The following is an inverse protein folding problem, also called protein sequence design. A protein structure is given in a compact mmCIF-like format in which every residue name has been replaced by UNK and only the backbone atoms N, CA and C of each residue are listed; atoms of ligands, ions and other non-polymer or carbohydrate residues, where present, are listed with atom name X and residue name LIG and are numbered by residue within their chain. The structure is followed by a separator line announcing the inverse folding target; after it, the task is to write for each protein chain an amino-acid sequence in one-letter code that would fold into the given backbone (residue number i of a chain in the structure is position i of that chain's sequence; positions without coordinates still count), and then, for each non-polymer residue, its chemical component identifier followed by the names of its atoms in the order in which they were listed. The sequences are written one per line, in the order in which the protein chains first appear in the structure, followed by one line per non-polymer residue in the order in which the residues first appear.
data_IF_996897630388
#
_entry.id   IF_996897630388
#
_cell.length_a   1.000
_cell.length_b   1.000
_cell.length_c   1.000
_cell.angle_alpha   90.00
_cell.angle_beta   90.00
_cell.angle_gamma   90.00
#
_symmetry.space_group_name_H-M   'P 1'
#
loop_
_entity.id
_entity.type
_entity.pdbx_description
1 polymer ?
#
# COMPACT_ATOMS: atom_id res chain seq x y z
N UNK A 1 -17.70 -11.15 10.54
CA UNK A 1 -17.56 -10.87 8.88
C UNK A 1 -17.22 -11.78 7.79
N UNK A 2 -17.79 -12.11 6.95
CA UNK A 2 -16.77 -12.92 6.28
C UNK A 2 -16.77 -12.44 4.69
N UNK A 3 -15.89 -12.24 4.35
CA UNK A 3 -14.85 -11.86 3.43
C UNK A 3 -14.98 -12.93 2.14
N UNK A 4 -15.56 -12.15 1.05
CA UNK A 4 -15.68 -12.94 -0.37
C UNK A 4 -14.12 -12.49 -0.90
N UNK A 5 -14.03 -14.07 -1.50
CA UNK A 5 -12.83 -14.13 -2.17
C UNK A 5 -12.36 -14.81 -3.48
N UNK A 6 -11.82 -13.85 -4.16
CA UNK A 6 -11.69 -14.84 -5.42
C UNK A 6 -10.28 -15.75 -5.49
N UNK A 7 -9.73 -16.47 -6.43
CA UNK A 7 -8.63 -17.80 -6.41
C UNK A 7 -8.17 -16.64 -8.11
N UNK A 8 -7.54 -16.41 -8.55
CA UNK A 8 -6.69 -16.47 -9.83
C UNK A 8 -5.34 -16.83 -10.36
N UNK A 9 -5.37 -18.06 -10.39
CA UNK A 9 -4.10 -18.88 -10.93
C UNK A 9 -4.07 -19.48 -12.50
N UNK A 10 -3.27 -19.64 -13.54
CA UNK A 10 -3.55 -20.64 -14.69
C UNK A 10 -3.19 -21.97 -13.94
N UNK A 11 -2.76 -22.39 -13.17
CA UNK A 11 -2.25 -23.67 -12.38
C UNK A 11 -3.67 -24.48 -11.77
N UNK A 12 -4.37 -25.41 -12.63
CA UNK A 12 -5.70 -25.82 -12.15
C UNK A 12 -5.11 -26.85 -10.20
N UNK A 13 -3.47 -26.79 -10.42
CA UNK A 13 -3.75 -27.71 -8.65
C UNK A 13 -3.76 -26.58 -7.96
N UNK A 14 -2.68 -25.88 -8.11
CA UNK A 14 -3.02 -24.41 -7.58
C UNK A 14 -4.19 -23.90 -6.70
N UNK A 15 -5.26 -24.08 -8.25
CA UNK A 15 -6.48 -23.61 -7.45
C UNK A 15 -7.39 -24.46 -6.61
N UNK A 16 -7.10 -25.40 -7.40
CA UNK A 16 -7.76 -26.65 -6.43
C UNK A 16 -7.36 -26.74 -4.54
N UNK A 17 -5.63 -26.42 -4.54
CA UNK A 17 -5.30 -26.26 -3.25
C UNK A 17 -5.84 -25.06 -2.64
N UNK A 18 -6.16 -23.81 -3.19
CA UNK A 18 -6.37 -23.16 -2.46
C UNK A 18 -8.23 -22.63 -2.00
N UNK A 19 -8.92 -23.21 -3.12
CA UNK A 19 -10.29 -23.56 -2.98
C UNK A 19 -10.36 -24.89 -1.54
N UNK A 20 -9.59 -25.93 -1.52
CA UNK A 20 -9.37 -26.22 -0.55
C UNK A 20 -8.45 -25.41 0.82
N UNK A 21 -8.48 -24.84 0.70
CA UNK A 21 -7.96 -24.01 2.08
C UNK A 21 -9.06 -22.57 2.37
N UNK A 22 -9.14 -22.13 1.89
CA UNK A 22 -10.67 -21.25 1.66
C UNK A 22 -11.69 -21.81 2.54
N UNK A 23 -12.04 -23.32 1.85
CA UNK A 23 -13.27 -23.91 2.29
C UNK A 23 -13.53 -24.09 4.23
N UNK A 24 -12.08 -24.55 4.43
CA UNK A 24 -11.35 -24.43 5.77
C UNK A 24 -11.74 -23.19 6.39
N UNK A 25 -11.43 -21.72 5.94
CA UNK A 25 -11.39 -21.09 6.92
C UNK A 25 -12.34 -20.19 6.97
N UNK A 26 -13.46 -19.84 7.90
CA UNK A 26 -15.03 -19.83 8.05
C UNK A 26 -15.02 -18.03 8.14
N UNK A 27 -14.00 -17.52 7.78
CA UNK A 27 -14.51 -15.94 8.10
C UNK A 27 -14.15 -15.92 6.20
N UNK A 28 -13.78 -16.64 4.97
CA UNK A 28 -13.86 -16.64 4.19
C UNK A 28 -14.79 -17.47 3.19
N UNK A 29 -15.08 -16.53 1.74
CA UNK A 29 -16.28 -17.04 0.89
C UNK A 29 -15.80 -17.17 -0.03
N UNK A 30 -15.30 -18.70 -0.91
CA UNK A 30 -15.14 -17.91 -2.73
C UNK A 30 -16.26 -17.83 -3.29
N UNK A 31 -16.12 -16.77 -3.92
CA UNK A 31 -17.02 -16.39 -4.78
C UNK A 31 -16.81 -16.25 -6.46
N UNK A 32 -15.49 -16.29 -6.84
CA UNK A 32 -14.70 -16.66 -8.15
C UNK A 32 -13.82 -17.21 -8.73
N UNK A 33 -13.50 -18.47 -9.16
CA UNK A 33 -12.33 -18.86 -9.61
C UNK A 33 -12.20 -18.42 -11.22
N UNK A 34 -11.05 -18.05 -11.55
CA UNK A 34 -10.24 -17.74 -13.21
C UNK A 34 -9.08 -18.23 -13.12
N UNK A 35 -8.86 -18.72 -14.48
CA UNK A 35 -7.61 -19.21 -14.78
C UNK A 35 -6.67 -18.20 -15.21
N UNK A 36 -7.07 -17.52 -15.62
CA UNK A 36 -6.23 -16.19 -16.09
C UNK A 36 -6.40 -15.10 -15.61
N UNK A 37 -5.75 -14.16 -15.85
CA UNK A 37 -6.10 -12.60 -15.12
C UNK A 37 -7.67 -12.12 -16.46
N UNK A 38 -7.14 -11.73 -17.67
CA UNK A 38 -8.13 -11.22 -18.40
C UNK A 38 -9.53 -11.69 -18.24
N UNK A 39 -10.01 -13.04 -17.94
CA UNK A 39 -11.45 -13.23 -17.54
C UNK A 39 -11.53 -12.79 -16.34
N UNK A 40 -10.91 -12.34 -14.67
CA UNK A 40 -11.38 -11.71 -13.80
C UNK A 40 -11.30 -10.33 -13.77
N UNK A 41 -10.63 -9.84 -15.32
CA UNK A 41 -10.46 -8.49 -15.29
C UNK A 41 -12.11 -8.01 -15.74
N UNK A 42 -12.44 -8.69 -16.46
CA UNK A 42 -13.81 -8.51 -16.78
C UNK A 42 -15.31 -8.67 -16.15
N UNK A 43 -14.80 -9.22 -15.01
CA UNK A 43 -16.14 -9.32 -14.11
C UNK A 43 -15.54 -8.72 -12.69
N UNK A 44 -14.44 -7.98 -12.38
CA UNK A 44 -14.12 -7.59 -11.23
C UNK A 44 -15.03 -6.03 -10.94
N UNK A 45 -14.76 -5.90 -12.23
CA UNK A 45 -15.71 -4.10 -11.74
C UNK A 45 -17.14 -4.83 -11.38
N UNK A 46 -17.83 -5.27 -11.69
CA UNK A 46 -19.31 -5.45 -11.31
C UNK A 46 -19.64 -6.56 -10.23
N UNK A 47 -18.91 -7.01 -9.70
CA UNK A 47 -18.58 -8.15 -8.44
C UNK A 47 -18.25 -7.41 -7.30
N UNK A 48 -18.61 -7.48 -6.19
CA UNK A 48 -17.90 -7.47 -4.90
C UNK A 48 -16.69 -8.27 -4.37
N UNK A 49 -15.51 -8.09 -4.63
CA UNK A 49 -14.61 -8.92 -4.30
C UNK A 49 -13.88 -8.32 -2.86
N UNK A 50 -13.51 -8.86 -1.67
CA UNK A 50 -12.60 -8.68 -0.68
C UNK A 50 -10.96 -8.88 -0.81
N UNK A 51 -11.01 -9.99 -0.82
CA UNK A 51 -9.88 -10.88 -1.28
C UNK A 51 -9.36 -11.28 -2.35
N UNK A 52 -8.82 -10.96 -3.10
CA UNK A 52 -8.24 -11.78 -4.00
C UNK A 52 -6.51 -12.63 -3.98
N UNK A 53 -6.86 -13.61 -4.05
CA UNK A 53 -5.62 -14.79 -4.18
C UNK A 53 -5.46 -14.85 -5.39
N UNK A 54 -3.79 -14.17 -6.26
CA UNK A 54 -3.85 -13.76 -7.30
C UNK A 54 -1.94 -14.71 -7.72
N UNK A 55 -1.88 -15.62 -8.62
CA UNK A 55 -0.91 -16.11 -9.07
C UNK A 55 0.20 -14.34 -9.68
N UNK A 56 1.20 -14.49 -9.87
CA UNK A 56 1.97 -13.57 -10.71
C UNK A 56 2.36 -14.10 -12.35
N UNK A 57 3.00 -15.46 -12.32
CA UNK A 57 3.09 -15.46 -13.31
C UNK A 57 2.11 -16.19 -14.62
N UNK A 58 1.31 -15.28 -15.12
CA UNK A 58 0.15 -16.39 -16.25
C UNK A 58 0.29 -15.78 -17.44
N UNK A 59 0.29 -16.70 -18.34
CA UNK A 59 -0.07 -15.89 -19.79
C UNK A 59 -0.78 -15.28 -20.04
N UNK A 60 -0.54 -14.39 -20.96
CA UNK A 60 -1.01 -12.71 -21.59
C UNK A 60 -0.89 -11.60 -20.75
N UNK A 61 -1.37 -11.48 -19.42
CA UNK A 61 -1.46 -10.35 -18.40
C UNK A 61 -0.60 -10.74 -16.82
N UNK A 62 0.53 -10.64 -16.75
CA UNK A 62 0.99 -10.89 -15.36
C UNK A 62 0.40 -10.41 -14.70
N UNK A 63 0.24 -11.77 -13.17
CA UNK A 63 -0.44 -10.87 -12.01
C UNK A 63 -0.44 -9.22 -11.77
N UNK A 64 0.58 -9.14 -11.29
CA UNK A 64 1.18 -7.40 -11.01
C UNK A 64 0.40 -6.50 -12.04
N UNK A 65 0.42 -7.05 -13.26
CA UNK A 65 -0.51 -5.62 -14.14
C UNK A 65 -1.64 -6.04 -13.55
N UNK A 66 -2.27 -7.00 -13.50
CA UNK A 66 -3.41 -7.16 -13.21
C UNK A 66 -3.77 -6.32 -11.60
N UNK A 67 -3.43 -6.35 -10.38
CA UNK A 67 -2.74 -6.02 -9.65
C UNK A 67 -2.74 -4.45 -9.37
N UNK A 68 -2.19 -3.75 -10.36
CA UNK A 68 -2.28 -2.07 -10.78
C UNK A 68 -3.62 -1.78 -11.25
N UNK A 69 -5.09 -2.66 -11.80
CA UNK A 69 -6.18 -2.05 -12.11
C UNK A 69 -7.38 -2.58 -10.77
N UNK A 70 -6.74 -2.76 -10.06
CA UNK A 70 -7.70 -3.32 -8.66
C UNK A 70 -7.96 -1.92 -8.00
N UNK A 71 -9.25 -1.97 -7.73
CA UNK A 71 -9.44 -0.86 -6.77
C UNK A 71 -9.31 -0.95 -5.39
N UNK A 72 -8.62 0.12 -4.26
CA UNK A 72 -7.86 -0.61 -3.09
C UNK A 72 -9.22 -0.50 -2.07
N UNK A 73 -10.50 -1.34 -2.70
CA UNK A 73 -11.80 -1.86 -1.48
C UNK A 73 -11.16 -3.42 -1.66
N UNK A 74 -10.69 -3.75 -2.62
CA UNK A 74 -10.15 -5.44 -2.77
C UNK A 74 -8.27 -5.49 -2.71
N UNK A 75 -8.11 -6.33 -1.25
CA UNK A 75 -6.54 -6.42 -0.58
C UNK A 75 -5.71 -8.10 -2.00
N UNK A 76 -4.99 -7.77 -2.10
CA UNK A 76 -4.34 -8.52 -2.86
C UNK A 76 -3.76 -9.32 -1.90
N UNK A 77 -3.51 -11.21 -1.99
CA UNK A 77 -2.42 -11.76 -1.38
C UNK A 77 -1.60 -12.85 -2.87
N UNK A 78 -0.65 -11.99 -3.42
CA UNK A 78 -0.13 -12.79 -4.67
C UNK A 78 0.56 -14.64 -4.06
N UNK A 79 0.36 -15.54 -5.01
CA UNK A 79 0.53 -16.39 -4.68
C UNK A 79 2.21 -16.21 -5.91
N UNK A 80 2.70 -17.37 -5.73
CA UNK A 80 3.67 -17.53 -7.10
C UNK A 80 5.41 -18.10 -6.11
N UNK A 81 5.57 -18.85 -7.65
CA UNK A 81 7.01 -19.83 -7.27
C UNK A 81 8.26 -19.13 -6.68
N UNK A 82 8.49 -18.02 -7.29
CA UNK A 82 9.42 -17.05 -7.49
C UNK A 82 9.60 -16.09 -6.47
N UNK A 83 10.36 -16.42 -5.26
CA UNK A 83 10.92 -15.08 -4.27
C UNK A 83 11.26 -13.74 -4.96
N UNK A 84 11.66 -13.80 -6.19
CA UNK A 84 12.13 -12.03 -6.34
C UNK A 84 10.52 -11.46 -6.46
N UNK A 85 9.91 -11.45 -7.09
CA UNK A 85 8.75 -10.68 -6.92
C UNK A 85 8.07 -10.35 -5.90
N UNK A 86 8.29 -10.80 -4.89
CA UNK A 86 8.09 -10.29 -3.39
C UNK A 86 8.54 -8.79 -3.12
N UNK A 87 9.54 -8.28 -3.97
CA UNK A 87 9.88 -7.14 -4.08
C UNK A 87 9.25 -6.58 -4.73
N UNK A 88 8.64 -6.17 -6.20
CA UNK A 88 8.14 -5.53 -7.09
C UNK A 88 6.82 -5.92 -6.13
N UNK A 89 5.56 -6.45 -5.95
CA UNK A 89 4.47 -6.46 -5.24
C UNK A 89 4.06 -5.42 -4.19
N UNK A 90 4.90 -4.85 -3.63
CA UNK A 90 5.07 -3.26 -2.57
C UNK A 90 4.50 -2.58 -3.52
N UNK A 91 4.64 -2.48 -4.48
CA UNK A 91 4.41 -1.18 -5.86
C UNK A 91 2.35 -1.18 -5.73
N UNK A 92 2.34 -2.39 -5.49
CA UNK A 92 0.68 -3.15 -5.67
C UNK A 92 -0.23 -2.77 -4.40
N UNK A 93 0.09 -2.43 -3.77
CA UNK A 93 -0.28 -2.50 -2.22
C UNK A 93 -0.83 -3.64 -1.90
N UNK A 94 -0.51 -5.04 -2.13
CA UNK A 94 -0.21 -6.49 -1.52
C UNK A 94 -0.27 -6.68 -0.49
N UNK A 95 -1.37 -7.18 0.44
CA UNK A 95 -1.79 -7.07 1.73
C UNK A 95 -0.64 -8.80 2.05
N UNK A 96 -0.06 -9.54 1.43
CA UNK A 96 0.92 -10.31 1.20
C UNK A 96 1.24 -11.19 0.26
N UNK A 97 2.19 -12.31 0.56
CA UNK A 97 2.91 -13.18 -0.72
C UNK A 97 2.45 -14.17 0.60
N UNK A 98 2.37 -15.31 -0.38
CA UNK A 98 2.32 -16.84 -0.64
C UNK A 98 3.64 -17.38 -1.49
N UNK A 99 4.80 -18.11 -0.92
CA UNK A 99 5.46 -18.36 -1.97
C UNK A 99 5.03 -20.32 -1.99
N UNK A 100 4.75 -20.58 -3.35
CA UNK A 100 4.72 -21.84 -4.01
C UNK A 100 5.92 -22.78 -3.40
N UNK A 101 5.77 -24.23 -2.65
CA UNK A 101 4.57 -24.29 -1.97
C UNK A 101 4.15 -23.78 -0.26
N UNK A 102 3.23 -23.96 0.04
CA UNK A 102 3.00 -23.18 1.00
C UNK A 102 1.91 -23.96 1.44
N UNK A 103 2.14 -24.07 2.83
CA UNK A 103 1.41 -24.68 3.91
C UNK A 103 0.29 -24.03 3.96
N UNK A 104 -0.76 -24.51 4.79
CA UNK A 104 -2.29 -24.31 5.29
C UNK A 104 -2.02 -22.79 6.37
N UNK A 105 -0.99 -23.07 7.57
CA UNK A 105 -0.77 -22.34 8.39
C UNK A 105 -0.39 -20.70 7.28
N UNK A 106 0.36 -21.16 6.55
CA UNK A 106 1.39 -19.82 6.12
C UNK A 106 -0.30 -18.56 5.03
N UNK A 107 -0.77 -19.83 4.77
CA UNK A 107 -2.38 -19.38 3.91
C UNK A 107 -3.53 -18.33 4.92
N UNK A 108 -3.57 -19.85 6.46
CA UNK A 108 -4.09 -18.79 7.20
C UNK A 108 -3.85 -17.24 8.15
N UNK A 109 -2.51 -17.51 7.77
CA UNK A 109 -1.60 -16.03 8.56
C UNK A 109 -2.16 -14.57 7.56
N UNK A 110 -1.70 -15.30 6.10
CA UNK A 110 -1.88 -14.28 5.04
C UNK A 110 -3.22 -13.94 5.28
N UNK A 111 -4.77 -14.80 5.40
CA UNK A 111 -5.77 -14.13 5.43
C UNK A 111 -6.01 -13.49 6.60
N UNK A 112 -5.79 -13.61 7.55
CA UNK A 112 -6.02 -13.25 9.31
C UNK A 112 -5.75 -12.18 8.67
N UNK A 113 -4.43 -11.44 8.16
CA UNK A 113 -3.87 -10.12 7.75
C UNK A 113 -5.24 -9.79 7.11
N UNK A 114 -5.37 -9.73 5.82
CA UNK A 114 -7.12 -9.30 5.41
C UNK A 114 -8.25 -9.35 5.96
N UNK A 115 -8.53 -10.49 6.82
CA UNK A 115 -9.29 -10.40 7.99
C UNK A 115 -9.59 -8.88 9.10
N UNK A 116 -7.97 -9.01 9.43
CA UNK A 116 -7.73 -7.84 10.29
C UNK A 116 -8.01 -6.42 9.48
N UNK A 117 -7.23 -5.98 8.66
CA UNK A 117 -7.64 -5.00 7.71
C UNK A 117 -9.29 -4.74 7.47
N UNK A 118 -9.79 -5.62 7.41
CA UNK A 118 -11.15 -5.10 6.84
C UNK A 118 -12.18 -5.25 8.15
N UNK A 119 -11.81 -5.82 9.36
CA UNK A 119 -12.22 -5.18 10.80
C UNK A 119 -12.20 -3.48 11.06
N UNK A 120 -10.71 -3.23 10.62
CA UNK A 120 -10.45 -2.24 11.11
C UNK A 120 -11.51 -1.23 10.28
N UNK A 121 -11.72 -1.31 9.02
CA UNK A 121 -11.87 -0.65 8.24
C UNK A 121 -13.57 -0.55 8.62
N UNK A 122 -14.22 -1.94 8.91
CA UNK A 122 -15.88 -2.03 9.21
C UNK A 122 -15.77 -1.04 10.68
N UNK A 123 -15.17 -1.21 11.55
CA UNK A 123 -15.09 -0.13 12.97
C UNK A 123 -15.24 0.44 12.98
N UNK A 124 -14.77 1.61 11.68
CA UNK A 124 -14.90 3.38 11.48
C UNK A 124 -15.71 3.22 10.30
N UNK A 125 -17.37 2.57 10.62
CA UNK A 125 -18.18 2.65 9.83
C UNK A 125 -19.57 3.44 10.82
N UNK A 126 -19.37 3.84 11.97
CA UNK A 126 -19.99 4.70 12.60
C UNK A 126 -20.28 6.46 11.96
N UNK A 127 -21.56 6.47 11.56
CA UNK A 127 -21.69 7.84 11.46
C UNK A 127 -21.37 9.42 12.19
N UNK A 128 -20.38 9.28 12.15
CA UNK A 128 -20.31 10.60 12.46
C UNK A 128 -18.41 11.01 12.26
N UNK A 129 -17.67 11.72 10.81
CA UNK A 129 -16.35 12.20 10.49
C UNK A 129 -16.49 11.75 9.05
N UNK A 130 -17.22 12.59 8.26
CA UNK A 130 -16.30 12.35 7.00
C UNK A 130 -15.21 13.33 7.59
N UNK A 131 -14.16 12.56 6.76
CA UNK A 131 -12.47 12.45 6.90
C UNK A 131 -11.93 11.44 7.86
N UNK A 132 -11.90 10.16 7.47
CA UNK A 132 -11.06 9.18 8.29
C UNK A 132 -10.12 8.92 6.74
N UNK A 133 -9.01 9.61 6.60
CA UNK A 133 -7.77 9.48 6.08
C UNK A 133 -7.60 7.67 6.46
N UNK A 134 -7.35 6.96 5.29
CA UNK A 134 -6.89 5.51 4.96
C UNK A 134 -5.29 5.45 6.12
N UNK A 135 -5.30 4.76 7.10
CA UNK A 135 -4.25 4.67 7.43
C UNK A 135 -3.12 3.73 6.57
N UNK A 136 -3.03 4.06 5.64
CA UNK A 136 -2.04 3.53 4.68
C UNK A 136 -0.37 3.75 5.07
N UNK A 137 0.44 3.22 4.91
CA UNK A 137 1.51 3.30 5.30
C UNK A 137 2.64 3.17 3.89
N UNK A 138 3.74 3.46 4.24
CA UNK A 138 4.99 3.32 2.94
C UNK A 138 5.85 2.20 3.89
N UNK A 139 6.16 1.01 2.71
CA UNK A 139 7.28 0.17 3.10
C UNK A 139 8.45 0.86 2.13
N UNK A 140 9.84 0.46 3.42
CA UNK A 140 11.01 1.28 3.26
C UNK A 140 11.97 0.21 3.23
N UNK A 141 13.06 -0.01 2.95
CA UNK A 141 13.90 -0.74 2.93
C UNK A 141 15.13 -0.15 3.84
N UNK A 142 15.63 -0.23 5.06
CA UNK A 142 16.50 0.31 5.62
C UNK A 142 17.47 -0.85 6.10
N UNK A 143 18.66 -0.45 5.96
CA UNK A 143 19.67 -1.64 6.37
C UNK A 143 19.86 -2.86 5.32
N UNK A 144 19.12 -4.16 6.42
CA UNK A 144 19.08 -5.25 5.25
C UNK A 144 17.11 -6.10 5.54
N UNK A 145 16.38 -4.86 6.01
CA UNK A 145 14.86 -5.01 6.10
C UNK A 145 14.06 -3.99 6.01
N UNK A 146 12.70 -4.42 5.55
CA UNK A 146 11.80 -3.68 5.42
C UNK A 146 11.49 -3.06 6.46
N UNK A 147 10.71 -1.76 6.55
CA UNK A 147 10.21 -1.03 7.55
C UNK A 147 8.64 -0.71 7.03
N UNK A 148 7.86 -0.91 7.73
CA UNK A 148 6.08 -0.35 7.62
C UNK A 148 6.39 0.74 8.48
N UNK A 149 6.28 2.25 7.59
CA UNK A 149 5.98 3.67 8.25
C UNK A 149 4.59 4.11 7.74
N UNK A 150 4.03 4.23 8.88
CA UNK A 150 1.78 4.65 8.61
C UNK A 150 2.57 6.18 7.66
N UNK A 151 1.72 6.71 7.25
CA UNK A 151 2.01 8.24 6.95
C UNK A 151 1.35 9.04 8.02
N UNK A 152 0.65 8.68 9.07
CA UNK A 152 0.36 9.76 9.94
C UNK A 152 2.04 9.81 11.02
N UNK A 153 2.62 8.88 10.77
CA UNK A 153 3.92 9.24 11.69
C UNK A 153 4.80 9.94 10.97
N UNK A 154 5.12 10.14 9.56
CA UNK A 154 6.06 10.88 8.73
C UNK A 154 5.46 12.29 8.98
N UNK A 155 6.49 12.68 9.48
CA UNK A 155 6.84 14.44 9.83
C UNK A 155 7.14 14.86 8.34
N UNK A 156 8.40 14.91 7.97
CA UNK A 156 8.69 15.04 6.48
C UNK A 156 9.92 14.33 6.14
N UNK A 157 10.57 14.26 4.80
CA UNK A 157 11.17 13.54 3.68
C UNK A 157 12.41 14.48 3.29
N UNK A 158 13.60 13.93 3.58
CA UNK A 158 15.09 15.12 3.29
C UNK A 158 15.57 13.92 2.39
N UNK A 159 15.89 14.36 0.97
CA UNK A 159 16.39 13.43 0.14
C UNK A 159 18.35 13.99 0.31
N UNK A 160 18.98 12.88 0.40
CA UNK A 160 20.09 12.96 0.69
C UNK A 160 21.05 12.06 -0.64
N UNK A 161 21.34 12.62 -1.91
CA UNK A 161 22.01 11.92 -2.75
C UNK A 161 20.92 10.86 -3.34
N UNK A 162 21.70 9.95 -2.91
CA UNK A 162 20.98 8.27 -3.27
C UNK A 162 20.00 7.65 -2.52
N UNK A 163 19.76 8.41 -1.43
CA UNK A 163 19.08 8.26 -0.49
C UNK A 163 18.34 9.33 0.22
N UNK A 164 17.11 8.77 0.75
CA UNK A 164 15.83 9.35 1.42
C UNK A 164 16.13 9.52 2.88
N UNK A 165 16.01 10.24 4.12
CA UNK A 165 15.45 10.24 5.46
C UNK A 165 14.36 10.44 5.58
N UNK A 166 13.84 9.64 6.56
CA UNK A 166 12.49 9.58 6.86
C UNK A 166 12.19 10.25 8.43
N UNK A 167 11.84 10.94 8.32
CA UNK A 167 11.53 11.53 9.83
C UNK A 167 10.20 11.37 10.60
N UNK A 168 10.04 10.71 11.35
CA UNK A 168 8.46 10.03 12.47
C UNK A 168 8.61 10.78 13.73
N UNK A 169 7.90 10.90 14.23
CA UNK A 169 7.15 11.47 15.46
C UNK A 169 7.58 10.42 16.41
N UNK A 170 7.86 9.64 16.38
CA UNK A 170 8.46 8.44 18.06
C UNK A 170 9.66 8.22 17.29
N UNK A 171 10.26 8.72 16.59
CA UNK A 171 11.88 8.06 16.51
C UNK A 171 12.49 9.40 16.45
N UNK A 172 14.01 9.53 17.09
CA UNK A 172 14.75 10.50 17.24
C UNK A 172 15.60 10.27 16.24
N UNK A 173 15.90 9.20 15.30
CA UNK A 173 16.54 8.98 14.55
C UNK A 173 15.94 9.16 13.18
N UNK A 174 15.97 9.67 12.20
CA UNK A 174 15.66 9.54 11.10
C UNK A 174 16.00 7.68 9.98
N UNK A 175 14.70 7.28 9.26
CA UNK A 175 15.05 6.42 8.59
C UNK A 175 15.70 6.59 7.30
N UNK A 176 16.71 5.50 7.07
CA UNK A 176 17.39 5.53 5.71
C UNK A 176 17.14 4.95 4.81
N UNK A 177 16.56 5.30 3.37
CA UNK A 177 16.41 4.07 2.34
C UNK A 177 16.73 4.43 1.01
N UNK A 178 17.23 3.61 0.71
CA UNK A 178 18.14 3.83 -0.46
C UNK A 178 16.89 3.86 -1.74
N UNK A 179 16.57 4.94 -2.34
CA UNK A 179 14.80 5.31 -2.84
C UNK A 179 15.27 7.23 -3.50
N UNK A 180 15.06 7.53 -4.46
CA UNK A 180 14.69 9.18 -4.85
C UNK A 180 13.78 9.25 -4.13
N UNK A 181 13.92 11.11 -3.97
CA UNK A 181 12.57 11.91 -4.01
C UNK A 181 11.52 11.87 -4.03
N UNK A 182 11.98 11.81 -5.98
CA UNK A 182 11.03 11.70 -7.81
C UNK A 182 10.06 10.52 -6.93
N UNK A 183 10.53 9.11 -7.14
CA UNK A 183 9.89 7.86 -6.56
C UNK A 183 8.97 7.89 -5.12
N UNK A 184 9.48 8.26 -4.66
CA UNK A 184 8.69 8.71 -3.00
C UNK A 184 7.67 9.56 -3.34
N UNK A 185 7.53 10.06 -4.27
CA UNK A 185 6.51 11.56 -4.41
C UNK A 185 5.47 10.88 -5.41
N UNK A 186 5.76 9.75 -5.97
CA UNK A 186 4.68 9.24 -7.23
C UNK A 186 4.28 8.02 -6.06
N UNK A 187 4.78 7.66 -5.16
CA UNK A 187 4.60 6.47 -4.23
C UNK A 187 3.64 6.77 -3.24
N UNK A 188 3.54 7.94 -2.67
CA UNK A 188 2.91 8.89 -1.79
C UNK A 188 1.42 9.37 -2.20
N UNK A 189 0.52 9.58 -1.01
CA UNK A 189 -0.94 9.71 -1.23
C UNK A 189 -0.99 11.51 -1.56
N UNK A 190 -1.03 11.92 -2.61
CA UNK A 190 -1.23 12.99 -3.34
C UNK A 190 -2.41 14.38 -2.40
N UNK A 191 -2.03 14.94 -1.99
CA UNK A 191 -2.77 15.97 -0.78
C UNK A 191 -2.43 16.20 0.65
N UNK A 192 -1.78 14.79 0.92
CA UNK A 192 -1.27 14.46 2.10
C UNK A 192 0.24 14.92 2.28
N UNK A 193 1.41 14.53 1.06
CA UNK A 193 2.49 14.48 0.68
C UNK A 193 2.90 15.32 -0.21
N UNK A 194 3.08 16.55 0.03
CA UNK A 194 3.87 17.75 -1.33
C UNK A 194 5.29 17.56 -0.94
N UNK A 195 5.42 17.71 -2.29
CA UNK A 195 7.07 18.80 -2.38
C UNK A 195 7.43 19.98 -2.29
N UNK A 196 8.05 20.36 -1.37
CA UNK A 196 7.98 21.42 -1.38
C UNK A 196 9.64 22.28 -1.33
N UNK A 197 10.46 21.63 -1.89
CA UNK A 197 11.95 21.81 -2.30
C UNK A 197 12.31 20.61 -2.96
N UNK A 198 13.65 21.43 -3.30
CA UNK A 198 14.57 19.85 -4.58
C UNK A 198 14.93 18.59 -3.35
N UNK A 199 14.70 19.34 -2.18
CA UNK A 199 15.16 18.50 -1.26
C UNK A 199 14.17 17.67 -0.18
N UNK A 200 13.19 18.00 -0.40
CA UNK A 200 12.11 17.44 1.09
C UNK A 200 10.44 17.36 0.16
N UNK A 201 10.09 16.80 0.75
CA UNK A 201 8.69 16.27 0.70
C UNK A 201 8.11 16.55 2.10
N UNK A 202 7.26 16.93 2.53
CA UNK A 202 5.99 17.06 3.72
C UNK A 202 5.31 16.48 3.96
N UNK A 203 4.98 16.16 4.96
CA UNK A 203 3.46 16.03 5.68
C UNK A 203 2.31 17.10 5.75
N UNK A 204 1.50 17.56 4.99
CA UNK A 204 0.69 18.50 5.46
C UNK A 204 0.10 19.20 6.19
N UNK A 205 0.06 17.72 7.15
CA UNK A 205 -1.01 17.36 8.29
C UNK A 205 -0.03 17.64 9.81
N UNK A 206 0.98 17.81 9.68
CA UNK A 206 2.16 17.55 10.34
C UNK A 206 2.48 19.82 10.36
N UNK A 207 2.46 20.18 9.42
CA UNK A 207 2.72 21.85 9.10
C UNK A 207 2.23 22.61 10.95
N UNK A 208 3.27 22.44 11.46
CA UNK A 208 2.87 23.63 12.68
C UNK A 208 2.71 24.83 12.20
N UNK A 209 3.19 25.37 11.88
CA UNK A 209 3.48 27.32 10.81
C UNK A 209 4.18 27.07 9.76
N UNK A 210 3.41 27.86 9.18
CA UNK A 210 4.13 28.89 7.91
C UNK A 210 4.77 30.32 7.53
N UNK A 211 5.89 30.27 7.98
CA UNK A 211 6.41 31.86 8.27
C UNK A 211 7.51 31.99 7.04
N UNK A 212 6.85 33.11 5.96
CA UNK A 212 7.69 33.62 4.79
C UNK A 212 7.73 32.49 4.01
N UNK A 213 8.82 32.27 3.40
CA UNK A 213 9.18 30.97 2.58
C UNK A 213 9.48 29.71 3.31
N UNK A 214 9.28 29.77 4.77
CA UNK A 214 9.96 28.41 5.40
C UNK A 214 8.42 27.85 5.82
N UNK A 215 8.22 26.58 6.34
CA UNK A 215 7.81 25.62 6.53
C UNK A 215 8.46 25.57 7.90
N UNK A 216 7.75 25.11 9.27
CA UNK A 216 7.88 24.29 10.46
C UNK A 216 6.54 23.29 10.74
N UNK A 217 7.33 22.13 10.86
CA UNK A 217 7.04 21.13 11.32
C UNK A 217 7.78 20.59 12.20
N UNK A 218 7.41 20.29 13.93
CA UNK A 218 8.46 19.80 14.78
C UNK A 218 8.90 21.45 14.98
N UNK A 219 10.36 21.10 15.42
CA UNK A 219 11.58 22.07 15.27
C UNK A 219 11.86 22.48 14.37
N UNK A 220 12.08 21.51 13.17
CA UNK A 220 12.23 21.73 11.92
C UNK A 220 11.95 23.26 10.93
N UNK A 221 12.74 23.49 10.05
CA UNK A 221 12.65 24.96 9.73
C UNK A 221 12.71 24.31 7.96
N UNK A 222 11.93 23.86 7.42
CA UNK A 222 12.00 23.28 5.60
C UNK A 222 11.53 24.72 4.40
N UNK A 223 12.95 25.02 3.90
CA UNK A 223 12.87 26.25 3.19
C UNK A 223 11.67 25.83 1.52
N UNK A 224 10.70 26.54 1.23
CA UNK A 224 10.29 26.22 -0.09
C UNK A 224 10.65 26.71 -0.85
N UNK A 225 10.79 26.13 -2.12
CA UNK A 225 11.07 26.69 -3.61
C UNK A 225 10.60 26.87 -3.93
N UNK A 226 11.42 28.12 -4.93
CA UNK A 226 10.25 29.18 -5.95
C UNK A 226 9.42 28.13 -6.91
N UNK A 227 9.84 27.24 -7.58
CA UNK A 227 8.94 26.26 -8.11
C UNK A 227 8.01 25.67 -7.83
N UNK A 228 7.98 25.37 -6.32
CA UNK A 228 7.29 24.66 -5.90
C UNK A 228 6.07 25.18 -5.08
N UNK A 229 6.61 26.43 -5.06
CA UNK A 229 5.54 27.37 -3.88
C UNK A 229 4.19 28.04 -4.20
N UNK A 230 3.75 27.80 -5.92
CA UNK A 230 2.69 27.79 -6.53
C UNK A 230 1.73 26.90 -5.93
N UNK A 231 2.01 25.97 -6.65
CA UNK A 231 1.42 24.61 -6.30
C UNK A 231 1.31 24.30 -4.77
N UNK A 232 2.26 24.77 -3.99
CA UNK A 232 2.16 24.48 -2.60
C UNK A 232 0.84 25.39 -1.83
N UNK A 233 0.89 26.81 -2.16
CA UNK A 233 0.04 27.89 -1.68
C UNK A 233 -1.36 27.27 -2.07
N UNK A 234 -1.75 26.83 -3.17
CA UNK A 234 -2.84 26.87 -3.77
C UNK A 234 -3.25 25.21 -2.93
N UNK A 235 -2.71 24.66 -2.71
CA UNK A 235 -3.13 23.61 -2.04
C UNK A 235 -3.73 23.83 -0.37
N UNK A 236 -2.56 24.64 0.10
CA UNK A 236 -3.01 25.37 1.76
C UNK A 236 -4.50 26.06 1.42
N UNK A 237 -4.62 27.02 0.58
CA UNK A 237 -5.48 27.74 0.25
C UNK A 237 -7.12 26.89 0.59
N UNK A 238 -7.40 25.81 0.01
CA UNK A 238 -8.01 24.99 -0.45
C UNK A 238 -8.58 23.73 0.47
N UNK A 239 -7.91 23.96 1.75
CA UNK A 239 -8.00 23.08 2.87
C UNK A 239 -8.87 24.06 4.49
#
# INVERSE_FOLDING_TARGET
MVLNCWIVDDEPLAVSLLESYVNKVPFLKLTGKFSNALSAMQNIATEKVDVLFLDIQMPEVNGMDFAHTISNNTRVIFTTAFSEYAVEGYRVNALDYLLKPFSFEEFVAAAKKAYGWFEIVQQKSIPDIEKTRENVGIFVKSEYKYLHILYDDVLYIEGLKDYVKIYTQDSLKPILSLMSLKQLEEDLPFGNFVRVHRSYIINVDKISSINKNRIIIDKKQIPIGETYKKQFMNLIDKK
#
